data_IF_474605408309
#
_entry.id   IF_474605408309
#
_cell.length_a   1.000
_cell.length_b   1.000
_cell.length_c   1.000
_cell.angle_alpha   90.00
_cell.angle_beta   90.00
_cell.angle_gamma   90.00
#
_symmetry.space_group_name_H-M   'P 1'
#
loop_
_entity.id
_entity.type
_entity.pdbx_description
1 polymer ?
#
# COMPACT_ATOMS: atom_id res chain seq x y z
N UNK A 1 23.03 -14.09 15.66
CA UNK A 1 21.92 -13.12 16.48
C UNK A 1 20.84 -11.90 15.89
N UNK A 2 19.98 -12.15 15.91
CA UNK A 2 18.82 -11.16 15.52
C UNK A 2 19.28 -9.88 16.22
N UNK A 3 19.75 -9.04 15.10
CA UNK A 3 20.22 -7.18 15.87
C UNK A 3 18.94 -6.58 15.83
N UNK A 4 17.49 -7.04 15.51
CA UNK A 4 16.54 -6.38 15.60
C UNK A 4 15.52 -6.14 16.64
N UNK A 5 15.39 -5.25 17.30
CA UNK A 5 14.25 -5.50 18.27
C UNK A 5 12.65 -6.05 18.02
N UNK A 6 12.54 -6.75 18.24
CA UNK A 6 10.61 -7.17 17.72
C UNK A 6 9.90 -7.40 19.48
N UNK A 7 8.89 -6.91 18.95
CA UNK A 7 7.60 -7.17 20.16
C UNK A 7 7.15 -8.43 19.68
N UNK A 8 6.57 -8.82 18.71
CA UNK A 8 6.07 -9.95 19.05
C UNK A 8 6.40 -10.43 17.18
N UNK A 9 6.48 -12.17 17.09
CA UNK A 9 7.01 -12.90 15.87
C UNK A 9 5.70 -13.64 15.82
N UNK A 10 5.27 -13.59 14.82
CA UNK A 10 3.90 -14.71 14.38
C UNK A 10 4.40 -15.59 13.25
N UNK A 11 4.14 -16.65 13.20
CA UNK A 11 4.34 -17.35 11.87
C UNK A 11 3.46 -18.89 11.87
N UNK A 12 3.46 -19.49 10.93
CA UNK A 12 2.72 -20.40 10.92
C UNK A 12 2.70 -21.99 11.83
N UNK A 13 4.23 -22.10 11.98
CA UNK A 13 4.88 -22.72 12.45
C UNK A 13 6.59 -22.33 13.44
N UNK A 14 6.83 -22.77 14.02
CA UNK A 14 8.48 -22.24 14.52
C UNK A 14 9.38 -23.80 14.87
N UNK A 15 10.45 -23.68 14.52
CA UNK A 15 11.17 -24.69 14.22
C UNK A 15 11.98 -24.42 15.71
N UNK A 16 12.37 -25.33 16.06
CA UNK A 16 13.50 -25.62 17.72
C UNK A 16 14.15 -24.76 17.68
N UNK A 17 15.33 -24.97 16.55
CA UNK A 17 16.63 -23.97 16.32
C UNK A 17 16.07 -22.43 16.12
N UNK A 18 14.57 -22.12 15.44
CA UNK A 18 13.93 -20.73 15.76
C UNK A 18 14.00 -20.47 17.41
N UNK A 19 13.08 -21.46 17.99
CA UNK A 19 12.80 -21.22 19.34
C UNK A 19 14.38 -20.78 20.49
N UNK A 20 14.89 -21.69 20.17
CA UNK A 20 16.31 -21.79 21.00
C UNK A 20 17.05 -20.28 20.65
N UNK A 21 16.84 -19.41 19.84
CA UNK A 21 17.18 -18.23 19.16
C UNK A 21 16.79 -16.93 19.93
N UNK A 22 15.45 -17.05 20.09
CA UNK A 22 14.01 -16.45 20.07
C UNK A 22 14.35 -16.54 22.54
N UNK A 23 14.83 -17.74 22.64
CA UNK A 23 14.58 -18.10 24.17
C UNK A 23 15.65 -17.20 25.12
N UNK A 24 16.44 -16.57 24.27
CA UNK A 24 17.68 -15.41 24.56
C UNK A 24 17.05 -13.83 24.67
N UNK A 25 15.56 -13.87 24.82
CA UNK A 25 15.35 -12.51 24.28
C UNK A 25 13.43 -12.38 25.32
N UNK A 26 14.39 -12.20 26.73
CA UNK A 26 13.08 -12.44 27.77
C UNK A 26 11.97 -12.06 27.37
N UNK A 27 11.32 -10.94 26.89
CA UNK A 27 10.35 -9.81 26.30
C UNK A 27 9.42 -10.18 25.36
N UNK A 28 10.74 -11.00 24.19
CA UNK A 28 9.94 -11.51 22.76
C UNK A 28 8.67 -11.97 22.74
N UNK A 29 7.65 -11.63 22.23
CA UNK A 29 6.24 -13.18 22.18
C UNK A 29 6.61 -13.96 20.74
N UNK A 30 6.94 -15.13 20.91
CA UNK A 30 6.50 -16.28 19.71
C UNK A 30 5.61 -16.43 19.70
N UNK A 31 4.58 -16.57 18.58
CA UNK A 31 3.49 -17.28 18.59
C UNK A 31 3.49 -17.98 17.25
N UNK A 32 3.13 -19.66 17.37
CA UNK A 32 2.99 -20.42 16.25
C UNK A 32 1.10 -19.86 15.83
N UNK A 33 0.65 -20.18 14.86
CA UNK A 33 -0.81 -19.84 14.52
C UNK A 33 -0.84 -20.57 13.07
N UNK A 34 -0.67 -21.49 13.19
CA UNK A 34 -1.32 -21.96 11.72
C UNK A 34 -2.31 -21.06 10.88
N UNK A 35 -1.69 -21.33 9.32
CA UNK A 35 -2.99 -21.19 8.32
C UNK A 35 -4.05 -21.50 8.20
N UNK A 36 -4.96 -20.77 8.75
CA UNK A 36 -6.31 -20.73 8.19
C UNK A 36 -6.87 -20.92 6.91
N UNK A 37 -8.45 -21.12 6.48
CA UNK A 37 -8.21 -20.82 5.56
C UNK A 37 -10.02 -19.94 5.82
N UNK A 38 -10.67 -19.35 7.10
CA UNK A 38 -11.44 -19.26 7.76
C UNK A 38 -11.24 -17.22 8.10
N UNK A 39 -12.33 -17.14 6.95
CA UNK A 39 -12.69 -15.73 7.56
C UNK A 39 -13.80 -15.22 7.87
N UNK A 40 -13.18 -13.64 8.44
CA UNK A 40 -14.13 -13.07 9.45
C UNK A 40 -15.78 -13.12 8.63
N UNK A 41 -16.79 -13.37 8.34
CA UNK A 41 -17.68 -13.05 7.79
C UNK A 41 -18.22 -11.52 7.46
N UNK A 42 -18.02 -10.89 8.82
CA UNK A 42 -18.40 -9.62 9.14
C UNK A 42 -17.22 -8.58 9.68
N UNK A 43 -17.10 -7.56 9.82
CA UNK A 43 -16.29 -6.58 10.16
C UNK A 43 -16.81 -5.32 11.53
N UNK A 44 -16.79 -4.81 12.50
CA UNK A 44 -17.25 -4.44 13.70
C UNK A 44 -16.81 -3.22 14.29
N UNK A 45 -17.10 -2.60 14.34
CA UNK A 45 -16.83 -0.24 14.49
C UNK A 45 -17.86 -0.44 15.68
N UNK A 46 -17.32 -0.08 16.64
CA UNK A 46 -17.36 0.63 17.78
C UNK A 46 -17.79 2.07 17.25
N UNK A 47 -19.36 2.26 18.15
CA UNK A 47 -19.24 4.10 17.97
C UNK A 47 -19.92 4.45 19.24
N UNK A 48 -20.06 5.59 19.56
CA UNK A 48 -20.60 5.95 21.06
C UNK A 48 -22.18 5.24 21.58
N UNK A 49 -23.04 4.91 20.46
CA UNK A 49 -24.10 4.45 20.66
C UNK A 49 -24.79 3.55 20.28
N UNK A 50 -23.25 2.21 19.67
CA UNK A 50 -23.92 1.34 19.23
C UNK A 50 -22.50 0.78 18.42
N UNK A 51 -23.15 0.14 17.49
CA UNK A 51 -22.12 -0.84 16.61
C UNK A 51 -22.65 -0.53 15.16
N UNK A 52 -21.52 -0.62 13.87
CA UNK A 52 -21.27 -0.85 12.84
C UNK A 52 -21.38 -1.58 12.04
N UNK A 53 -21.66 -2.43 11.45
CA UNK A 53 -21.38 -3.57 10.81
C UNK A 53 -21.40 -3.34 9.42
N UNK A 54 -20.37 -4.49 9.03
CA UNK A 54 -20.00 -4.19 7.24
C UNK A 54 -19.78 -5.95 6.91
N UNK A 55 -19.25 -6.44 5.63
CA UNK A 55 -18.39 -7.09 5.33
C UNK A 55 -17.13 -6.37 5.09
N UNK A 56 -16.36 -7.49 5.16
CA UNK A 56 -14.99 -7.04 5.33
C UNK A 56 -14.72 -6.58 3.84
N UNK A 57 -13.92 -5.87 3.74
CA UNK A 57 -12.95 -5.40 2.23
C UNK A 57 -11.95 -6.89 1.43
N UNK A 58 -12.29 -8.18 1.03
CA UNK A 58 -11.94 -8.78 0.68
C UNK A 58 -11.69 -9.23 -0.48
N UNK A 59 -11.95 -8.19 -1.33
CA UNK A 59 -11.60 -7.65 -3.17
C UNK A 59 -10.34 -7.88 -3.85
N UNK A 60 -9.44 -8.64 -4.11
CA UNK A 60 -8.34 -8.48 -4.40
C UNK A 60 -8.38 -8.24 -6.16
N UNK A 61 -8.12 -7.30 -6.85
CA UNK A 61 -8.13 -6.85 -8.19
C UNK A 61 -7.16 -7.63 -8.86
N UNK A 62 -7.87 -8.14 -10.02
CA UNK A 62 -6.84 -8.80 -10.88
C UNK A 62 -6.61 -8.41 -12.49
N UNK A 63 -6.21 -8.69 -13.15
CA UNK A 63 -5.66 -7.69 -14.58
C UNK A 63 -6.89 -7.45 -15.34
N UNK A 64 -7.99 -8.40 -15.37
CA UNK A 64 -9.18 -7.99 -15.89
C UNK A 64 -9.63 -6.78 -15.71
N UNK A 65 -9.71 -6.66 -14.77
CA UNK A 65 -9.86 -5.34 -14.15
C UNK A 65 -9.58 -4.26 -14.36
N UNK A 66 -8.29 -4.09 -14.59
CA UNK A 66 -7.02 -3.13 -14.43
C UNK A 66 -7.60 -2.21 -15.86
N UNK A 67 -6.85 -1.09 -16.04
CA UNK A 67 -7.19 -0.31 -17.41
C UNK A 67 -5.89 1.02 -17.16
N UNK A 68 -5.49 0.59 -18.17
CA UNK A 68 -4.10 1.68 -18.18
C UNK A 68 -4.79 2.58 -18.74
N UNK A 69 -4.54 4.12 -18.19
CA UNK A 69 -5.54 5.40 -18.91
C UNK A 69 -4.51 6.12 -19.69
N UNK A 70 -2.70 6.22 -19.25
CA UNK A 70 -2.18 6.66 -20.29
C UNK A 70 -1.56 6.65 -20.95
N UNK A 71 -0.93 7.50 -21.96
CA UNK A 71 -0.24 7.10 -22.66
C UNK A 71 1.12 6.17 -22.74
N UNK A 72 1.68 6.32 -21.25
CA UNK A 72 3.00 4.96 -21.14
C UNK A 72 2.62 3.97 -20.91
N UNK A 73 3.05 2.85 -21.04
CA UNK A 73 2.60 1.28 -20.84
C UNK A 73 3.92 1.13 -19.32
N UNK A 74 3.11 0.51 -18.22
CA UNK A 74 4.00 -0.38 -17.64
C UNK A 74 4.65 -1.53 -17.73
N UNK A 75 6.06 -1.58 -17.53
CA UNK A 75 6.77 -2.96 -17.74
C UNK A 75 6.12 -4.31 -16.97
N UNK A 76 6.25 -5.26 -17.51
CA UNK A 76 5.45 -6.08 -16.85
C UNK A 76 6.09 -6.53 -15.20
N UNK A 77 7.50 -6.02 -14.80
CA UNK A 77 7.78 -5.76 -13.50
C UNK A 77 7.37 -5.10 -13.00
N UNK A 78 6.93 -3.82 -13.30
CA UNK A 78 6.12 -2.55 -12.75
C UNK A 78 4.89 -3.27 -12.33
N UNK A 79 4.29 -3.91 -13.62
CA UNK A 79 3.03 -4.24 -12.90
C UNK A 79 2.66 -4.99 -12.00
N UNK A 80 3.69 -6.28 -11.75
CA UNK A 80 3.54 -6.77 -10.39
C UNK A 80 3.97 -6.00 -9.59
N UNK A 81 4.76 -5.47 -9.21
CA UNK A 81 4.41 -4.32 -8.42
C UNK A 81 3.63 -3.34 -7.82
N UNK A 82 3.25 -3.14 -9.11
CA UNK A 82 1.97 -2.28 -8.74
C UNK A 82 0.74 -2.57 -7.90
N UNK A 83 0.62 -4.56 -8.79
CA UNK A 83 -0.45 -5.54 -7.63
C UNK A 83 -0.17 -5.13 -6.71
N UNK A 84 1.25 -5.37 -5.58
CA UNK A 84 2.36 -5.72 -4.96
C UNK A 84 1.31 -4.60 -3.97
N UNK A 85 1.53 -3.08 -4.51
CA UNK A 85 1.70 -1.85 -3.58
C UNK A 85 0.55 -1.69 -3.63
N UNK A 86 -0.61 -1.86 -4.30
CA UNK A 86 -2.21 -2.47 -4.16
C UNK A 86 -2.75 -3.41 -3.25
N UNK A 87 -2.27 -4.73 -3.27
CA UNK A 87 -2.70 -4.93 -2.04
C UNK A 87 -2.24 -4.79 -0.60
N UNK A 88 -0.57 -4.18 -0.39
CA UNK A 88 -0.92 -3.62 0.75
C UNK A 88 -1.56 -2.06 1.04
N UNK A 89 -1.58 -1.20 -0.27
CA UNK A 89 -2.69 -0.17 0.26
C UNK A 89 -3.52 -0.44 0.89
N UNK A 90 -4.48 -1.38 0.76
CA UNK A 90 -5.77 -1.74 0.94
C UNK A 90 -5.78 -1.77 2.97
N UNK A 91 -4.45 -2.39 3.38
CA UNK A 91 -4.14 -2.66 4.54
C UNK A 91 -3.89 -1.48 5.53
N UNK A 92 -3.42 -0.21 4.36
CA UNK A 92 -3.00 0.70 5.43
C UNK A 92 -3.90 2.02 5.72
N UNK A 93 -3.80 2.50 6.48
CA UNK A 93 -5.06 3.87 6.91
C UNK A 93 -5.13 5.07 5.91
N UNK A 94 -6.12 4.73 5.55
CA UNK A 94 -6.81 6.42 5.04
C UNK A 94 -6.11 7.59 5.53
N UNK A 95 -6.03 8.91 4.60
CA UNK A 95 -5.20 8.18 2.81
C UNK A 95 -4.17 7.79 2.61
N UNK A 96 -4.22 6.78 1.92
CA UNK A 96 -2.33 5.72 2.15
C UNK A 96 -2.09 6.18 0.60
N UNK A 97 -0.76 6.09 0.13
CA UNK A 97 0.54 6.27 -0.69
C UNK A 97 1.17 5.55 0.00
N UNK A 98 1.49 4.36 -0.90
CA UNK A 98 2.65 2.80 -1.15
C UNK A 98 3.28 2.78 -1.94
N UNK A 99 4.43 3.85 -1.72
CA UNK A 99 5.51 3.09 -3.08
C UNK A 99 6.34 1.78 -2.71
N UNK A 100 6.71 1.25 -3.74
CA UNK A 100 7.44 0.18 -4.09
C UNK A 100 7.67 -0.38 -5.21
N UNK A 101 8.63 -1.00 -5.20
CA UNK A 101 9.54 -1.88 -6.10
C UNK A 101 10.06 -2.93 -5.87
N UNK A 102 10.36 -3.51 -7.21
CA UNK A 102 11.22 -5.04 -6.75
C UNK A 102 10.72 -6.31 -5.46
N UNK A 103 8.91 -6.07 -5.06
CA UNK A 103 8.49 -6.84 -4.68
C UNK A 103 8.56 -6.24 -3.09
N UNK A 104 9.07 -5.16 -2.87
CA UNK A 104 9.16 -3.80 -1.47
C UNK A 104 8.68 -3.07 -1.56
N UNK A 105 8.11 -2.72 0.21
CA UNK A 105 7.85 -1.28 0.27
C UNK A 105 9.18 -0.59 -0.05
N UNK A 106 8.67 1.20 0.09
CA UNK A 106 10.08 1.85 0.00
C UNK A 106 9.50 2.86 0.79
N UNK A 107 8.37 3.09 0.66
CA UNK A 107 7.92 4.24 1.59
C UNK A 107 6.27 4.37 1.61
N UNK A 108 5.71 4.41 2.82
CA UNK A 108 4.44 4.30 3.01
C UNK A 108 3.96 5.62 3.52
N UNK A 109 2.90 6.07 3.31
CA UNK A 109 2.42 7.44 4.18
C UNK A 109 1.00 6.95 4.33
N UNK A 110 0.49 7.23 5.58
CA UNK A 110 -0.54 6.57 6.29
C UNK A 110 -1.46 7.80 6.97
N UNK A 111 -2.63 7.61 7.12
CA UNK A 111 -3.89 8.50 7.58
C UNK A 111 -3.83 9.60 7.58
N UNK A 112 -3.19 10.27 6.90
CA UNK A 112 -2.93 11.45 6.40
C UNK A 112 -4.65 12.20 6.24
N UNK A 113 -4.81 13.61 6.02
CA UNK A 113 -6.16 14.53 5.44
C UNK A 113 -5.85 14.43 3.88
N UNK A 114 -5.20 14.48 3.71
CA UNK A 114 -3.97 14.98 2.26
C UNK A 114 -3.08 13.82 1.99
N UNK A 115 -3.73 13.24 0.49
CA UNK A 115 -2.90 12.87 -0.45
C UNK A 115 -1.74 13.11 -1.06
N UNK A 116 -1.22 14.19 -0.66
CA UNK A 116 -0.40 15.40 -1.03
C UNK A 116 0.68 14.68 0.22
N UNK A 117 0.36 14.92 1.41
CA UNK A 117 0.93 14.61 2.44
C UNK A 117 1.54 13.22 2.89
N UNK A 118 0.54 12.50 2.75
CA UNK A 118 1.30 10.69 2.55
C UNK A 118 2.20 10.58 1.91
N UNK A 119 2.02 11.13 0.73
CA UNK A 119 3.17 11.05 -0.67
C UNK A 119 4.26 11.58 0.13
N UNK A 120 4.57 12.60 0.82
CA UNK A 120 5.87 13.69 1.71
C UNK A 120 6.38 12.59 2.70
N UNK A 121 5.19 12.19 3.87
CA UNK A 121 5.96 11.67 4.23
C UNK A 121 6.09 9.71 4.22
N UNK A 122 5.97 9.77 2.86
CA UNK A 122 6.28 8.26 2.04
C UNK A 122 7.57 8.40 1.86
N UNK A 123 8.03 9.30 1.21
CA UNK A 123 9.60 10.40 0.78
C UNK A 123 10.72 10.26 1.43
N UNK A 124 9.90 11.07 2.90
CA UNK A 124 10.57 11.63 4.07
C UNK A 124 11.24 9.88 4.73
N UNK A 125 9.91 8.97 5.04
CA UNK A 125 10.60 7.78 5.30
C UNK A 125 11.86 7.09 4.49
N UNK A 126 11.33 7.20 3.26
CA UNK A 126 12.19 6.22 2.22
C UNK A 126 13.75 7.23 2.52
N UNK A 127 13.75 7.53 2.36
CA UNK A 127 15.07 8.78 2.78
C UNK A 127 16.04 8.52 3.70
N UNK A 128 14.76 8.53 4.88
CA UNK A 128 15.57 8.07 6.27
C UNK A 128 15.93 6.95 6.52
N UNK A 129 15.52 5.84 5.74
CA UNK A 129 16.17 4.37 5.45
C UNK A 129 17.29 4.53 4.83
N UNK A 130 17.40 5.10 4.09
CA UNK A 130 18.26 5.25 2.99
C UNK A 130 18.11 4.50 1.68
N UNK A 131 16.39 4.14 1.65
CA UNK A 131 15.97 3.78 0.17
C UNK A 131 15.67 4.66 -0.77
N UNK A 132 15.90 4.91 -2.14
CA UNK A 132 15.83 5.68 -3.30
C UNK A 132 14.31 5.13 -3.83
N UNK A 133 13.44 6.25 -4.15
CA UNK A 133 12.16 6.16 -4.91
C UNK A 133 12.47 6.32 -6.15
N UNK A 134 13.27 6.55 -6.66
CA UNK A 134 13.76 7.02 -8.21
C UNK A 134 13.40 5.47 -8.58
N UNK A 135 12.45 5.73 -9.81
CA UNK A 135 12.31 4.35 -10.49
C UNK A 135 11.08 3.30 -10.09
N UNK A 136 10.55 4.14 -8.96
CA UNK A 136 9.50 2.97 -7.94
C UNK A 136 7.93 3.07 -9.16
N UNK A 137 6.88 2.33 -8.08
CA UNK A 137 5.86 2.17 -8.35
C UNK A 137 4.95 2.93 -7.35
N UNK A 138 3.43 3.46 -7.22
CA UNK A 138 3.43 4.06 -6.71
C UNK A 138 1.79 3.43 -6.10
N UNK A 139 0.68 3.23 -5.38
CA UNK A 139 -0.47 2.79 -4.73
C UNK A 139 -1.23 3.61 -4.17
N UNK A 140 -2.27 4.60 -4.35
CA UNK A 140 -3.41 5.23 -3.95
C UNK A 140 -4.22 4.03 -3.26
N UNK A 141 -5.03 4.31 -2.49
CA UNK A 141 -6.09 3.76 -1.94
C UNK A 141 -7.46 4.35 -2.60
N UNK A 142 -7.61 5.45 -2.74
CA UNK A 142 -8.73 6.34 -3.40
C UNK A 142 -8.05 6.87 -3.90
N UNK A 143 -8.96 7.88 -5.13
CA UNK A 143 -8.59 8.13 -6.45
C UNK A 143 -7.78 9.75 -6.04
N UNK A 144 -7.22 10.23 -7.32
CA UNK A 144 -6.64 11.76 -7.20
C UNK A 144 -7.90 12.78 -7.07
N UNK A 145 -7.89 13.78 -6.25
CA UNK A 145 -8.73 14.53 -6.43
C UNK A 145 -8.54 15.95 -7.42
N UNK A 146 -7.17 16.23 -7.83
CA UNK A 146 -6.91 16.96 -8.51
C UNK A 146 -5.16 16.54 -9.17
N UNK A 147 -3.90 17.15 -9.49
CA UNK A 147 -3.39 16.77 -10.40
C UNK A 147 -2.26 16.95 -9.43
N UNK A 148 -2.31 17.89 -8.15
CA UNK A 148 -1.23 17.96 -7.62
C UNK A 148 -0.34 16.90 -6.60
N UNK A 149 -1.74 15.99 -6.22
CA UNK A 149 -1.35 14.26 -5.76
C UNK A 149 0.03 13.78 -7.00
N UNK A 150 0.21 14.06 -8.07
CA UNK A 150 0.42 13.37 -9.02
C UNK A 150 1.60 14.02 -9.48
N UNK A 151 1.76 15.14 -9.38
CA UNK A 151 2.58 15.90 -9.95
C UNK A 151 3.86 15.72 -8.23
N UNK A 152 3.29 15.47 -6.93
CA UNK A 152 4.27 15.21 -5.84
C UNK A 152 4.86 13.47 -6.00
N UNK A 153 4.20 12.71 -6.74
CA UNK A 153 4.58 11.02 -6.42
C UNK A 153 5.78 11.75 -7.67
N UNK A 154 5.34 12.16 -9.02
CA UNK A 154 6.70 12.33 -9.90
C UNK A 154 7.58 12.83 -9.68
N UNK A 155 7.56 13.79 -8.89
CA UNK A 155 8.95 14.39 -8.35
C UNK A 155 9.38 13.84 -6.85
N UNK A 156 9.12 12.85 -6.59
CA UNK A 156 9.18 12.00 -5.47
C UNK A 156 10.20 10.69 -6.28
N UNK A 157 9.61 10.37 -7.93
CA UNK A 157 10.54 9.32 -8.23
C UNK A 157 9.88 8.36 -9.31
N UNK A 158 8.74 8.54 -8.48
CA UNK A 158 7.37 7.37 -9.13
C UNK A 158 7.61 7.22 -10.76
N UNK A 159 7.79 5.78 -11.33
CA UNK A 159 7.18 5.60 -12.62
C UNK A 159 5.84 5.22 -12.93
N UNK A 160 5.64 4.83 -12.55
CA UNK A 160 3.88 4.22 -12.34
C UNK A 160 3.13 4.24 -10.97
N UNK A 161 2.00 4.43 -11.18
CA UNK A 161 0.59 5.00 -10.29
C UNK A 161 -0.26 4.23 -10.38
N UNK A 162 -1.33 3.32 -9.37
CA UNK A 162 -1.78 2.39 -9.38
C UNK A 162 -2.93 3.03 -8.33
N UNK A 163 -4.31 3.52 -8.50
CA UNK A 163 -5.51 4.45 -7.94
C UNK A 163 -6.95 3.46 -8.85
N UNK A 164 -7.97 3.64 -8.02
CA UNK A 164 -9.32 3.38 -8.39
C UNK A 164 -9.80 4.61 -9.66
N UNK A 165 -9.54 5.61 -10.11
CA UNK A 165 -10.22 6.42 -10.70
C UNK A 165 -11.72 6.95 -10.01
N UNK A 166 -12.18 7.95 -11.00
CA UNK A 166 -14.14 8.03 -10.67
C UNK A 166 -13.52 9.78 -9.76
N UNK A 167 -12.88 10.31 -10.25
CA UNK A 167 -12.78 11.76 -10.23
C UNK A 167 -13.35 12.48 -11.39
N UNK A 168 -14.05 13.55 -10.89
CA UNK A 168 -14.40 14.54 -11.97
C UNK A 168 -13.67 15.26 -12.79
N UNK A 169 -12.71 15.10 -12.38
CA UNK A 169 -10.85 15.54 -13.04
C UNK A 169 -9.93 14.66 -13.28
N UNK A 170 -10.46 13.53 -13.47
CA UNK A 170 -10.02 12.15 -14.12
C UNK A 170 -9.07 12.59 -15.06
N UNK A 171 -9.37 13.55 -15.86
CA UNK A 171 -8.65 14.37 -17.23
C UNK A 171 -7.59 15.09 -17.06
N UNK A 172 -7.68 15.56 -15.71
CA UNK A 172 -6.43 16.17 -15.60
C UNK A 172 -5.61 15.63 -14.64
N UNK A 173 -6.28 14.76 -14.34
CA UNK A 173 -4.69 14.01 -13.48
C UNK A 173 -4.15 12.83 -14.84
N UNK A 174 -4.91 12.31 -15.48
CA UNK A 174 -4.03 11.31 -16.42
C UNK A 174 -3.26 12.61 -17.55
N UNK A 175 -3.68 13.19 -17.83
CA UNK A 175 -2.68 14.30 -18.32
C UNK A 175 -1.58 14.69 -17.96
N UNK A 176 -1.81 15.46 -16.19
CA UNK A 176 -0.36 15.39 -15.64
C UNK A 176 0.20 13.79 -15.67
N UNK A 177 -0.33 13.17 -15.65
CA UNK A 177 0.94 11.76 -15.47
C UNK A 177 1.48 11.61 -17.05
N UNK A 178 0.86 11.61 -17.75
CA UNK A 178 1.29 11.86 -19.01
C UNK A 178 2.24 13.08 -19.62
N UNK A 179 2.10 14.33 -18.64
CA UNK A 179 3.61 15.46 -18.69
C UNK A 179 4.36 14.91 -17.94
N UNK A 180 4.41 13.88 -16.70
CA UNK A 180 5.48 13.64 -15.96
C UNK A 180 6.15 12.05 -16.87
N UNK A 181 5.76 11.94 -17.94
CA UNK A 181 5.85 10.13 -18.30
C UNK A 181 5.28 9.07 -17.14
N UNK A 182 4.43 9.18 -16.82
CA UNK A 182 3.60 8.42 -15.32
C UNK A 182 3.08 7.30 -16.05
N UNK A 183 3.24 6.10 -15.59
CA UNK A 183 2.04 5.46 -16.13
C UNK A 183 1.29 4.83 -15.25
N UNK A 184 -0.35 5.23 -15.75
CA UNK A 184 -1.49 5.08 -14.63
C UNK A 184 -2.27 4.41 -14.80
N UNK A 185 -2.59 3.58 -13.88
CA UNK A 185 -3.79 2.19 -14.14
C UNK A 185 -4.60 2.41 -13.13
N UNK A 186 -5.77 2.47 -13.48
CA UNK A 186 -7.05 2.74 -12.65
C UNK A 186 -7.89 1.16 -12.61
N UNK A 187 -8.03 0.85 -11.09
CA UNK A 187 -8.72 -0.35 -10.65
C UNK A 187 -10.55 -0.30 -10.60
N UNK A 188 -10.81 0.81 -10.45
CA UNK A 188 -12.15 0.70 -10.20
C UNK A 188 -12.94 0.71 -8.97
N UNK A 189 -11.98 0.23 -8.11
CA UNK A 189 -11.73 -0.39 -7.03
C UNK A 189 -11.69 0.47 -4.88
N UNK A 190 -11.80 1.28 -4.35
CA UNK A 190 -11.61 1.90 -3.77
C UNK A 190 -11.51 1.06 -2.48
N UNK A 191 -9.82 0.72 -1.88
CA UNK A 191 -9.72 -0.04 -0.62
C UNK A 191 -9.91 1.31 0.56
N UNK A 192 -10.87 2.15 1.05
CA UNK A 192 -10.50 3.17 2.65
C UNK A 192 -10.64 2.41 3.22
N UNK A 193 -9.60 2.58 4.68
CA UNK A 193 -9.48 1.90 5.89
C UNK A 193 -9.18 3.54 6.93
N UNK A 194 -10.10 3.14 7.85
CA UNK A 194 -10.18 4.57 8.97
C UNK A 194 -9.00 3.16 10.34
#
# INVERSE_FOLDING_TARGET
MVRQFVEVVIAPAVSDAAQQVFAGKANVRVLAVPMGQECNALEYKRVGGGLLVQTPDALNVGPDRLRIVTSRQPTPTQFDDLLFAWRVAKYVKSNAIVFAGRGMTLGVGAGQMSRVDSTRIAAIKAGNAGLSLEGSVVASDAFFPFRDGVDVLAEAGAVCVIQPGGSVRDEEVIAAADEHGLAMVFTGVRHFRH
#
